data_IF_417415816599
#
_entry.id   IF_417415816599
#
_cell.length_a   1.000
_cell.length_b   1.000
_cell.length_c   1.000
_cell.angle_alpha   90.00
_cell.angle_beta   90.00
_cell.angle_gamma   90.00
#
_symmetry.space_group_name_H-M   'P 1'
#
loop_
_entity.id
_entity.type
_entity.pdbx_description
1 polymer ?
#
# COMPACT_ATOMS: atom_id res chain seq x y z
N UNK A 1 -21.85 7.90 1.36
CA UNK A 1 -21.13 6.64 0.85
C UNK A 1 -20.03 6.56 1.49
N UNK A 2 -19.80 5.64 2.30
CA UNK A 2 -18.54 5.54 2.62
C UNK A 2 -17.45 5.30 1.83
N UNK A 3 -16.23 5.72 1.81
CA UNK A 3 -14.80 5.14 0.78
C UNK A 3 -14.42 4.08 1.77
N UNK A 4 -13.02 3.63 1.18
CA UNK A 4 -12.85 2.29 1.25
C UNK A 4 -11.76 2.01 2.75
N UNK A 5 -11.29 3.38 2.83
CA UNK A 5 -10.31 3.49 4.50
C UNK A 5 -11.23 3.30 5.48
N UNK A 6 -12.50 4.46 5.40
CA UNK A 6 -13.40 4.06 6.23
C UNK A 6 -14.33 2.70 6.68
N UNK A 7 -14.10 2.37 5.46
CA UNK A 7 -14.92 0.88 5.79
C UNK A 7 -14.13 -0.15 6.37
N UNK A 8 -12.86 0.27 5.87
CA UNK A 8 -12.18 -1.14 6.43
C UNK A 8 -11.73 -1.04 8.38
N UNK A 9 -11.75 0.32 9.04
CA UNK A 9 -11.51 0.30 9.84
C UNK A 9 -13.13 0.36 10.60
N UNK A 10 -14.39 0.71 9.94
CA UNK A 10 -15.42 0.16 11.04
C UNK A 10 -15.82 -1.37 10.81
N UNK A 11 -15.19 -2.01 9.81
CA UNK A 11 -15.11 -3.68 9.57
C UNK A 11 -14.27 -4.43 10.63
N UNK A 12 -13.15 -3.75 10.56
CA UNK A 12 -12.11 -4.74 10.84
C UNK A 12 -11.03 -3.64 11.93
N UNK A 13 -11.92 -3.26 13.18
CA UNK A 13 -10.92 -2.09 13.75
C UNK A 13 -9.69 -2.88 15.00
N UNK A 14 -9.12 -3.74 14.47
CA UNK A 14 -7.87 -4.45 15.70
C UNK A 14 -7.35 -5.28 14.80
N UNK A 15 -5.67 -4.86 14.76
CA UNK A 15 -4.54 -5.45 13.76
C UNK A 15 -4.59 -5.10 12.34
N UNK A 16 -4.77 -4.21 11.63
CA UNK A 16 -5.06 -3.76 10.70
C UNK A 16 -2.86 -3.74 10.51
N UNK A 17 -2.48 -4.11 9.29
CA UNK A 17 -1.29 -3.67 8.85
C UNK A 17 -1.47 -3.18 7.59
N UNK A 18 -0.68 -1.93 7.53
CA UNK A 18 -0.61 -0.24 6.98
C UNK A 18 0.78 -1.30 5.83
N UNK A 19 1.48 -0.73 4.72
CA UNK A 19 2.55 -0.92 3.74
C UNK A 19 2.82 -0.55 3.38
N UNK A 20 3.96 0.73 3.08
CA UNK A 20 4.50 1.49 2.03
C UNK A 20 5.44 0.67 1.72
N UNK A 21 5.61 1.49 0.34
CA UNK A 21 6.60 0.85 -0.46
C UNK A 21 6.74 1.73 -1.95
N UNK A 22 8.09 2.27 -2.72
CA UNK A 22 8.23 3.04 -3.70
C UNK A 22 7.94 2.10 -4.82
N UNK A 23 6.99 2.89 -5.58
CA UNK A 23 7.01 2.67 -6.82
C UNK A 23 7.78 2.35 -7.86
N UNK A 24 8.01 1.05 -9.19
CA UNK A 24 9.21 1.14 -9.53
C UNK A 24 10.69 0.41 -8.77
N UNK A 25 9.96 -0.03 -7.25
CA UNK A 25 11.18 -0.82 -7.06
C UNK A 25 10.76 -2.05 -6.91
N UNK A 26 11.84 -3.02 -6.59
CA UNK A 26 13.22 -3.05 -7.38
C UNK A 26 12.78 -3.04 -9.01
N UNK A 27 11.95 -3.19 -9.27
CA UNK A 27 12.11 -2.87 -11.27
C UNK A 27 10.84 -1.97 -11.84
N UNK A 28 11.14 -1.38 -12.33
CA UNK A 28 9.83 -0.63 -13.15
C UNK A 28 8.29 -1.27 -13.31
N UNK A 29 8.39 -2.17 -13.59
CA UNK A 29 6.95 -2.73 -14.32
C UNK A 29 6.76 -3.82 -12.69
N UNK A 30 7.29 -3.84 -11.79
CA UNK A 30 7.50 -4.40 -10.10
C UNK A 30 6.20 -4.60 -9.50
N UNK A 31 5.74 -3.19 -9.61
CA UNK A 31 4.95 -2.30 -8.48
C UNK A 31 3.45 -3.11 -8.70
N UNK A 32 2.55 -3.91 -9.95
CA UNK A 32 1.45 -4.26 -9.99
C UNK A 32 2.10 -5.71 -9.02
N UNK A 33 2.73 -6.55 -9.01
CA UNK A 33 3.19 -7.55 -8.69
C UNK A 33 3.63 -7.50 -7.08
N UNK A 34 4.20 -6.37 -6.75
CA UNK A 34 4.38 -6.31 -5.10
C UNK A 34 2.90 -5.79 -4.51
N UNK A 35 1.73 -5.14 -4.71
CA UNK A 35 0.50 -4.65 -4.68
C UNK A 35 -0.11 -6.49 -4.31
N UNK A 36 -0.22 -7.55 -5.42
CA UNK A 36 -0.89 -8.57 -5.34
C UNK A 36 -0.12 -9.39 -4.24
N UNK A 37 1.19 -9.09 -3.97
CA UNK A 37 1.78 -9.87 -3.13
C UNK A 37 1.46 -9.73 -1.79
N UNK A 38 1.28 -8.67 -1.62
CA UNK A 38 1.28 -7.66 -0.15
C UNK A 38 -0.57 -8.15 0.21
N UNK A 39 -1.54 -7.77 -1.01
CA UNK A 39 -2.95 -8.07 -0.80
C UNK A 39 -3.22 -9.52 -0.43
N UNK A 40 -2.20 -10.40 -0.76
CA UNK A 40 -2.42 -12.29 -0.66
C UNK A 40 -2.06 -12.77 0.39
N UNK A 41 -0.77 -11.87 1.27
CA UNK A 41 -0.59 -12.00 2.60
C UNK A 41 -1.18 -10.92 3.52
N UNK A 42 -2.20 -10.70 3.08
CA UNK A 42 -2.90 -10.09 4.22
C UNK A 42 -2.83 -8.73 4.58
N UNK A 43 -2.24 -7.98 3.87
CA UNK A 43 -2.27 -6.22 3.98
C UNK A 43 -3.36 -5.81 4.06
N UNK A 44 -3.48 -4.87 4.53
CA UNK A 44 -4.89 -4.16 4.61
C UNK A 44 -5.04 -3.13 3.84
N UNK A 45 -3.76 -2.36 4.20
CA UNK A 45 -3.79 -1.01 3.19
C UNK A 45 -2.61 -0.93 3.23
N UNK A 46 -2.22 -0.24 1.32
CA UNK A 46 -0.70 0.05 0.98
C UNK A 46 -0.61 1.26 0.95
N UNK A 47 0.33 1.98 0.84
CA UNK A 47 0.88 3.02 0.72
C UNK A 47 2.01 3.07 -0.36
N UNK A 48 1.78 3.66 -1.77
CA UNK A 48 2.95 3.39 -2.62
C UNK A 48 3.24 5.13 -2.68
N UNK A 49 4.54 5.04 -2.48
CA UNK A 49 5.20 6.11 -2.97
C UNK A 49 5.66 6.42 -4.47
N UNK A 50 6.06 7.70 -5.06
CA UNK A 50 6.22 7.86 -6.40
C UNK A 50 7.47 8.43 -6.11
N UNK A 51 8.76 7.89 -6.94
CA UNK A 51 9.66 8.28 -6.69
C UNK A 51 10.21 9.69 -7.17
N UNK A 52 11.20 10.17 -6.15
CA UNK A 52 11.59 11.42 -6.56
C UNK A 52 13.08 11.57 -6.08
N UNK A 53 13.35 12.43 -6.93
CA UNK A 53 14.89 12.54 -6.80
C UNK A 53 15.26 13.03 -5.84
N UNK A 54 15.14 13.88 -4.66
CA UNK A 54 14.91 14.05 -3.98
C UNK A 54 14.40 14.24 -2.73
N UNK A 55 14.32 12.98 -2.15
CA UNK A 55 13.19 12.34 -1.26
C UNK A 55 13.10 13.44 0.07
N UNK A 56 14.08 14.77 0.25
CA UNK A 56 13.79 15.56 1.41
C UNK A 56 14.10 17.16 0.90
N UNK A 57 13.83 17.26 -0.46
CA UNK A 57 13.87 18.89 -1.07
C UNK A 57 12.60 19.42 -0.62
#
# INVERSE_FOLDING_TARGET
>A
MLNRINQLFQDSPKNLLSIYFCAGCPTLDGTADVIRALEKNGVSMIEIGIPFSDPMA
#
